data_IF_655497804182
#
_entry.id   IF_655497804182
#
_cell.length_a   1.000
_cell.length_b   1.000
_cell.length_c   1.000
_cell.angle_alpha   90.00
_cell.angle_beta   90.00
_cell.angle_gamma   90.00
#
_symmetry.space_group_name_H-M   'P 1'
#
loop_
_entity.id
_entity.type
_entity.pdbx_description
1 polymer ?
#
# COMPACT_ATOMS: atom_id res chain seq x y z
N UNK A 1 -37.43 -20.85 43.73
CA UNK A 1 -36.79 -20.17 44.76
C UNK A 1 -35.58 -19.60 43.98
N UNK A 2 -35.41 -18.28 44.43
CA UNK A 2 -34.15 -17.46 43.61
C UNK A 2 -33.16 -17.06 44.10
N UNK A 3 -32.24 -17.85 43.28
CA UNK A 3 -30.44 -18.24 42.94
C UNK A 3 -29.94 -16.65 42.53
N UNK A 4 -30.68 -15.86 43.53
CA UNK A 4 -29.93 -14.15 43.08
C UNK A 4 -28.38 -14.34 43.78
N UNK A 5 -28.13 -15.08 45.10
CA UNK A 5 -26.70 -14.81 45.48
C UNK A 5 -25.24 -15.59 44.54
N UNK A 6 -26.18 -17.01 43.73
CA UNK A 6 -25.40 -17.25 43.06
C UNK A 6 -24.42 -16.68 41.56
N UNK A 7 -25.37 -16.10 40.97
CA UNK A 7 -25.51 -15.46 39.97
C UNK A 7 -25.08 -13.85 39.83
N UNK A 8 -24.80 -13.60 40.84
CA UNK A 8 -24.19 -12.70 40.99
C UNK A 8 -23.03 -12.70 41.61
N UNK A 9 -22.58 -13.74 42.02
CA UNK A 9 -21.30 -14.05 42.63
C UNK A 9 -20.15 -14.29 41.13
N UNK A 10 -20.80 -15.03 40.10
CA UNK A 10 -20.47 -15.48 39.09
C UNK A 10 -20.08 -14.36 38.24
N UNK A 11 -21.02 -13.51 38.11
CA UNK A 11 -21.20 -12.17 37.30
C UNK A 11 -19.85 -11.22 38.07
N UNK A 12 -19.28 -11.23 39.37
CA UNK A 12 -18.54 -10.29 39.59
C UNK A 12 -16.76 -11.17 39.36
N UNK A 13 -17.33 -12.48 39.28
CA UNK A 13 -15.44 -13.22 39.35
C UNK A 13 -15.83 -13.24 37.88
N UNK A 14 -16.56 -13.32 36.82
CA UNK A 14 -16.21 -13.32 35.15
C UNK A 14 -15.37 -11.76 35.18
N UNK A 15 -16.30 -10.83 35.76
CA UNK A 15 -15.93 -8.88 35.72
C UNK A 15 -15.00 -8.85 36.13
N UNK A 16 -14.25 -9.53 37.03
CA UNK A 16 -13.12 -9.38 37.58
C UNK A 16 -11.83 -10.20 36.95
N UNK A 17 -12.27 -11.16 36.12
CA UNK A 17 -11.19 -12.36 35.14
C UNK A 17 -11.49 -11.56 34.08
N UNK A 18 -12.38 -10.62 33.51
CA UNK A 18 -12.09 -9.66 31.66
C UNK A 18 -11.39 -8.86 32.00
N UNK A 19 -11.42 -7.64 33.46
CA UNK A 19 -10.84 -6.42 33.78
C UNK A 19 -9.27 -7.06 33.88
N UNK A 20 -9.23 -8.27 34.77
CA UNK A 20 -7.77 -8.79 34.86
C UNK A 20 -7.07 -8.78 33.11
N UNK A 21 -7.65 -9.79 32.53
CA UNK A 21 -7.34 -9.60 30.78
C UNK A 21 -7.15 -8.10 30.37
N UNK A 22 -8.10 -7.42 30.22
CA UNK A 22 -7.95 -5.93 29.86
C UNK A 22 -6.78 -5.04 30.24
N UNK A 23 -6.32 -5.57 31.76
CA UNK A 23 -5.27 -4.73 32.05
C UNK A 23 -4.10 -5.64 31.62
N UNK A 24 -3.81 -7.00 31.56
CA UNK A 24 -2.80 -7.60 31.21
C UNK A 24 -2.60 -7.09 29.16
N UNK A 25 -3.85 -6.94 28.90
CA UNK A 25 -3.85 -6.23 27.57
C UNK A 25 -3.30 -5.19 26.95
N UNK A 26 -3.21 -4.39 28.22
CA UNK A 26 -2.81 -2.89 27.97
C UNK A 26 -1.21 -2.79 28.56
N UNK A 27 -0.73 -3.51 29.09
CA UNK A 27 0.87 -3.64 29.45
C UNK A 27 1.28 -4.77 28.72
N UNK A 28 0.55 -5.38 27.72
CA UNK A 28 0.92 -6.24 26.47
C UNK A 28 1.61 -4.88 25.80
N UNK A 29 0.74 -4.28 25.32
CA UNK A 29 0.96 -2.52 24.36
C UNK A 29 2.31 -2.12 24.92
N UNK A 30 2.38 -1.96 26.24
CA UNK A 30 3.49 -1.09 26.81
C UNK A 30 4.97 -2.21 26.90
N UNK A 31 5.53 -3.48 26.95
CA UNK A 31 5.40 -4.53 26.64
C UNK A 31 5.69 -4.99 25.03
N UNK A 32 5.47 -4.49 24.39
CA UNK A 32 5.39 -4.49 22.79
C UNK A 32 6.34 -3.40 22.33
N UNK A 33 6.95 -2.36 23.12
CA UNK A 33 7.68 -1.49 22.35
C UNK A 33 8.90 -1.24 22.98
N UNK A 34 10.25 -1.31 22.52
CA UNK A 34 11.13 -1.29 23.19
C UNK A 34 11.50 0.21 22.92
N UNK A 35 12.69 1.10 23.93
CA UNK A 35 12.64 2.79 24.08
C UNK A 35 13.30 2.77 22.43
N UNK A 36 13.92 1.63 21.35
CA UNK A 36 14.49 1.59 20.10
C UNK A 36 13.71 2.10 19.44
N UNK A 37 12.58 1.61 19.60
CA UNK A 37 10.94 1.63 18.69
C UNK A 37 9.83 2.89 18.65
N UNK A 38 9.98 3.65 19.84
CA UNK A 38 9.75 5.38 20.19
C UNK A 38 10.48 5.91 18.92
N UNK A 39 12.08 5.89 18.50
CA UNK A 39 12.62 6.41 17.59
C UNK A 39 12.46 6.07 16.05
N UNK A 40 12.28 4.76 15.77
CA UNK A 40 12.48 4.18 14.84
C UNK A 40 10.98 3.88 13.95
N UNK A 41 9.92 3.93 14.40
CA UNK A 41 8.88 3.99 14.11
C UNK A 41 8.30 5.11 13.56
N UNK A 42 8.25 6.66 13.85
CA UNK A 42 7.52 7.68 13.35
C UNK A 42 8.56 7.78 11.67
N UNK A 43 10.24 7.62 11.96
CA UNK A 43 10.51 7.31 10.50
C UNK A 43 10.24 6.56 9.51
N UNK A 44 9.72 5.62 10.07
CA UNK A 44 9.01 4.34 8.95
C UNK A 44 7.87 4.69 9.01
N UNK A 45 7.01 5.62 9.28
CA UNK A 45 5.70 5.81 9.09
C UNK A 45 5.74 7.77 8.16
N UNK A 46 6.85 8.29 8.11
CA UNK A 46 6.94 9.20 7.02
C UNK A 46 7.74 8.57 5.59
N UNK A 47 8.61 7.39 5.86
CA UNK A 47 8.95 6.61 5.02
C UNK A 47 7.68 5.71 4.05
N UNK A 48 6.61 5.39 4.53
CA UNK A 48 5.36 4.50 4.27
C UNK A 48 5.03 5.80 3.42
N UNK A 49 4.42 6.90 4.03
CA UNK A 49 3.81 8.25 3.50
C UNK A 49 4.49 8.73 2.44
N UNK A 50 5.67 9.13 2.08
CA UNK A 50 6.43 9.64 0.79
C UNK A 50 5.97 8.25 -0.53
N UNK A 51 6.01 6.98 0.12
CA UNK A 51 6.03 6.03 -0.89
C UNK A 51 4.38 5.90 -1.34
N UNK A 52 3.44 5.90 -0.33
CA UNK A 52 2.01 6.26 -0.76
C UNK A 52 1.91 7.73 -1.47
N UNK A 53 2.33 8.85 -1.65
CA UNK A 53 2.19 9.76 -1.80
C UNK A 53 2.79 9.62 -3.29
N UNK A 54 4.03 9.09 -3.95
CA UNK A 54 4.92 9.04 -4.46
C UNK A 54 3.80 7.85 -5.64
N UNK A 55 2.96 7.06 -4.78
CA UNK A 55 1.97 6.28 -5.52
C UNK A 55 1.30 6.79 -6.14
N UNK A 56 0.26 7.71 -5.29
CA UNK A 56 -0.75 8.80 -5.55
C UNK A 56 -0.74 9.72 -7.06
N UNK A 57 0.78 10.17 -6.79
CA UNK A 57 1.19 10.97 -8.13
C UNK A 57 0.97 9.75 -9.09
N UNK A 58 1.28 8.84 -9.61
CA UNK A 58 1.31 7.86 -11.07
C UNK A 58 -0.35 7.62 -11.33
N UNK A 59 -1.35 7.47 -10.33
CA UNK A 59 -2.61 7.96 -10.50
C UNK A 59 -3.36 8.36 -11.44
N UNK A 60 -2.62 9.39 -11.55
CA UNK A 60 -3.22 11.03 -12.06
C UNK A 60 -2.85 10.71 -13.58
N UNK A 61 -1.36 10.76 -14.04
CA UNK A 61 -1.19 10.67 -15.19
C UNK A 61 -1.69 9.45 -15.94
N UNK A 62 -1.78 7.98 -14.89
CA UNK A 62 -2.37 7.24 -15.44
C UNK A 62 -3.71 7.07 -15.95
N UNK A 63 -5.02 7.86 -15.50
CA UNK A 63 -5.92 8.13 -15.92
C UNK A 63 -6.00 8.85 -17.14
N UNK A 64 -5.22 10.13 -17.10
CA UNK A 64 -5.04 10.87 -18.28
C UNK A 64 -4.55 9.76 -19.28
N UNK A 65 -3.63 8.91 -19.26
CA UNK A 65 -3.04 8.07 -20.45
C UNK A 65 -4.31 6.85 -20.68
N UNK A 66 -5.50 6.81 -20.07
CA UNK A 66 -6.37 5.58 -20.28
C UNK A 66 -7.19 6.65 -20.93
N UNK A 67 -7.55 7.97 -21.17
CA UNK A 67 -8.63 9.12 -22.07
C UNK A 67 -7.71 9.15 -22.75
N UNK A 68 -6.50 9.45 -23.12
CA UNK A 68 -5.85 9.90 -24.75
C UNK A 68 -5.76 8.55 -25.18
N UNK A 69 -6.05 7.37 -24.67
CA UNK A 69 -6.04 5.88 -25.33
C UNK A 69 -7.26 5.89 -25.81
N UNK A 70 -8.56 5.95 -25.32
CA UNK A 70 -9.90 6.28 -26.34
C UNK A 70 -9.99 7.20 -26.93
N UNK A 71 -9.48 8.11 -26.89
CA UNK A 71 -9.54 9.51 -27.93
C UNK A 71 -8.72 8.74 -29.33
N UNK A 72 -7.92 8.09 -28.99
CA UNK A 72 -6.51 7.51 -30.53
C UNK A 72 -7.89 6.06 -30.90
N UNK A 73 -8.97 5.82 -30.18
CA UNK A 73 -9.52 4.79 -30.73
C UNK A 73 -10.68 5.47 -31.77
N UNK A 74 -11.00 6.81 -31.33
CA UNK A 74 -12.56 7.16 -32.23
C UNK A 74 -11.66 8.63 -33.01
N UNK A 75 -10.44 8.81 -32.63
CA UNK A 75 -9.74 9.40 -34.02
C UNK A 75 -9.33 8.94 -35.47
N UNK A 76 -9.51 9.44 -36.45
CA UNK A 76 -9.15 8.65 -37.45
C UNK A 76 -8.12 10.31 -38.61
N UNK A 77 -7.76 11.25 -37.87
CA UNK A 77 -7.02 12.15 -38.48
C UNK A 77 -5.54 11.68 -37.66
N UNK A 78 -4.77 11.54 -39.14
CA UNK A 78 -3.20 11.28 -38.90
C UNK A 78 -2.71 12.40 -38.14
N UNK A 79 -2.72 13.30 -38.04
CA UNK A 79 -1.86 14.66 -37.74
C UNK A 79 -2.51 14.55 -36.63
N UNK A 80 -3.54 14.35 -35.80
CA UNK A 80 -3.90 14.33 -34.29
C UNK A 80 -3.32 13.12 -33.60
N UNK A 81 -3.57 11.80 -34.46
CA UNK A 81 -3.19 10.36 -34.00
C UNK A 81 -1.64 10.64 -33.42
N UNK A 82 -0.90 11.20 -34.20
CA UNK A 82 0.49 11.51 -33.69
C UNK A 82 1.32 12.04 -32.63
N UNK A 83 0.55 13.32 -32.79
CA UNK A 83 0.10 14.14 -31.44
C UNK A 83 -0.21 13.17 -29.84
N UNK A 84 -0.88 12.51 -30.36
CA UNK A 84 -1.53 12.09 -28.99
C UNK A 84 -0.48 10.64 -29.04
N UNK A 85 -0.40 10.20 -29.86
CA UNK A 85 0.91 9.01 -29.66
C UNK A 85 2.17 9.25 -29.27
N UNK A 86 3.18 11.27 -29.49
CA UNK A 86 3.92 11.06 -28.56
C UNK A 86 3.26 11.87 -27.09
N UNK A 87 2.51 12.45 -26.68
CA UNK A 87 1.87 12.73 -25.64
C UNK A 87 2.09 11.48 -24.45
N UNK A 88 0.82 10.90 -25.07
CA UNK A 88 1.07 9.15 -24.45
C UNK A 88 2.57 8.10 -24.11
N UNK A 89 3.13 8.53 -25.32
CA UNK A 89 4.62 8.36 -24.87
C UNK A 89 5.38 8.60 -24.03
N UNK A 90 5.19 9.85 -24.00
CA UNK A 90 5.88 10.71 -22.62
C UNK A 90 5.26 10.34 -21.15
N UNK A 91 4.23 10.16 -21.48
CA UNK A 91 3.34 10.19 -20.36
C UNK A 91 3.91 8.71 -19.69
N UNK A 92 3.97 7.94 -20.62
CA UNK A 92 4.59 6.54 -20.00
C UNK A 92 5.60 6.33 -19.51
N UNK A 93 6.90 7.12 -20.03
CA UNK A 93 7.81 7.17 -19.67
C UNK A 93 8.28 7.64 -18.11
N UNK A 94 6.77 9.19 -18.10
CA UNK A 94 6.69 9.31 -16.51
C UNK A 94 6.38 9.03 -15.83
N UNK A 95 5.58 7.60 -15.97
CA UNK A 95 4.71 6.75 -15.20
C UNK A 95 5.93 6.00 -14.85
N UNK A 96 6.66 5.47 -15.75
CA UNK A 96 7.75 4.60 -15.33
C UNK A 96 8.53 4.82 -14.71
N UNK A 97 9.28 5.91 -14.79
CA UNK A 97 10.41 6.60 -13.68
C UNK A 97 9.87 6.75 -12.16
N UNK A 98 8.57 7.35 -12.36
CA UNK A 98 8.13 7.35 -10.72
C UNK A 98 7.08 5.59 -9.91
N UNK A 99 6.73 4.58 -10.65
CA UNK A 99 7.40 3.79 -10.58
C UNK A 99 8.80 2.84 -10.54
N UNK A 100 9.46 3.28 -10.98
CA UNK A 100 10.81 2.75 -10.27
C UNK A 100 11.33 3.41 -8.95
N UNK A 101 10.83 4.72 -8.62
CA UNK A 101 11.55 5.27 -7.44
C UNK A 101 10.88 4.94 -6.85
N UNK A 102 9.04 4.57 -6.36
CA UNK A 102 7.92 3.79 -5.62
C UNK A 102 8.93 2.29 -5.29
N UNK A 103 9.45 1.57 -6.34
CA UNK A 103 9.51 0.32 -6.44
C UNK A 103 10.90 0.21 -5.61
N UNK A 104 11.89 1.04 -5.80
CA UNK A 104 12.96 1.39 -4.64
C UNK A 104 12.83 1.68 -3.26
N UNK A 105 12.25 2.66 -3.03
CA UNK A 105 11.47 3.39 -2.04
C UNK A 105 11.23 1.57 -0.83
N UNK A 106 10.25 0.63 -1.29
CA UNK A 106 9.48 -0.35 -1.03
C UNK A 106 10.71 -1.51 -0.47
N UNK A 107 12.05 -1.10 -1.45
CA UNK A 107 12.61 -2.53 -1.77
C UNK A 107 13.99 -1.51 -0.91
N UNK A 108 13.67 -0.49 -0.09
CA UNK A 108 14.74 0.14 0.65
C UNK A 108 13.76 -0.46 2.21
N UNK A 109 13.12 -0.18 2.25
CA UNK A 109 11.60 0.04 3.38
C UNK A 109 11.74 -1.86 4.09
N UNK A 110 11.61 -2.70 2.89
CA UNK A 110 11.78 -4.10 3.22
C UNK A 110 13.37 -4.47 3.49
N UNK A 111 14.47 -3.81 3.27
CA UNK A 111 15.61 -3.92 3.88
C UNK A 111 15.59 -3.40 4.85
N UNK A 112 15.29 -2.37 5.31
CA UNK A 112 14.87 -1.47 6.79
C UNK A 112 14.21 -2.40 7.57
N UNK A 113 13.28 -3.08 7.31
CA UNK A 113 12.36 -4.09 8.00
C UNK A 113 13.18 -5.21 8.53
N UNK A 114 14.29 -5.57 7.01
CA UNK A 114 14.94 -7.02 7.72
C UNK A 114 16.25 -6.69 8.73
N UNK A 115 16.82 -5.46 8.67
CA UNK A 115 17.98 -5.22 9.50
C UNK A 115 16.96 -4.69 11.01
N UNK A 116 16.31 -4.27 10.95
CA UNK A 116 15.93 -3.72 12.19
C UNK A 116 15.02 -5.10 13.28
N UNK A 117 14.25 -6.02 12.09
CA UNK A 117 13.88 -7.03 12.98
C UNK A 117 14.42 -7.88 14.09
N UNK A 118 15.77 -7.46 14.63
CA UNK A 118 16.32 -8.08 15.65
C UNK A 118 16.29 -6.44 17.15
N UNK A 119 16.02 -5.63 16.32
CA UNK A 119 16.37 -4.65 17.60
C UNK A 119 15.27 -4.42 18.01
N UNK A 120 13.97 -4.77 17.04
CA UNK A 120 12.41 -4.13 17.24
C UNK A 120 11.39 -5.06 18.05
N UNK A 121 10.39 -4.73 18.76
CA UNK A 121 9.59 -5.68 19.60
C UNK A 121 8.94 -6.53 18.59
N UNK A 122 8.01 -7.73 18.91
CA UNK A 122 7.17 -8.73 17.85
C UNK A 122 6.25 -8.17 17.39
N UNK A 123 5.58 -7.07 18.29
CA UNK A 123 4.56 -6.20 17.29
C UNK A 123 4.85 -5.03 16.86
N UNK A 124 5.93 -4.82 16.69
CA UNK A 124 6.45 -3.31 15.98
C UNK A 124 6.99 -4.28 14.68
N UNK A 125 7.54 -5.36 14.53
CA UNK A 125 7.66 -6.17 13.25
C UNK A 125 6.48 -6.82 12.87
N UNK A 126 5.87 -7.69 13.23
CA UNK A 126 4.40 -7.64 13.04
C UNK A 126 3.61 -6.34 12.10
N UNK A 127 3.48 -5.09 12.92
CA UNK A 127 3.20 -3.92 12.44
C UNK A 127 3.71 -3.68 11.16
N UNK A 128 4.47 -3.39 10.85
CA UNK A 128 5.75 -2.90 10.09
C UNK A 128 5.70 -3.71 8.24
N UNK A 129 5.74 -5.32 9.12
CA UNK A 129 5.62 -6.51 7.73
C UNK A 129 4.45 -6.16 7.30
N UNK A 130 3.06 -5.75 8.01
CA UNK A 130 1.41 -5.94 7.62
C UNK A 130 1.69 -4.39 6.86
N UNK A 131 2.02 -3.80 7.01
CA UNK A 131 1.92 -2.06 6.23
C UNK A 131 2.86 -2.47 4.81
N UNK A 132 4.07 -3.59 4.93
CA UNK A 132 4.58 -3.29 4.16
C UNK A 132 4.23 -3.89 2.71
N UNK A 133 3.38 -5.14 3.44
CA UNK A 133 2.46 -6.40 2.67
C UNK A 133 1.77 -5.71 2.15
N UNK A 134 1.19 -4.39 2.66
CA UNK A 134 -0.35 -3.84 1.66
C UNK A 134 0.29 -3.26 0.63
N UNK A 135 0.83 -2.48 0.98
CA UNK A 135 2.03 -1.35 -0.10
C UNK A 135 2.44 -1.95 -1.50
N UNK A 136 3.25 -3.18 -0.80
CA UNK A 136 3.55 -4.05 -1.90
C UNK A 136 2.58 -4.81 -2.92
N UNK A 137 1.43 -4.92 -2.13
CA UNK A 137 0.06 -5.68 -3.30
C UNK A 137 -0.39 -4.11 -3.88
N UNK A 138 -0.87 -2.79 -3.25
CA UNK A 138 -0.93 -2.07 -3.88
C UNK A 138 -0.22 -1.62 -5.28
N UNK A 139 0.78 -1.75 -5.19
CA UNK A 139 1.59 -1.21 -6.14
C UNK A 139 1.21 -2.28 -7.32
N UNK A 140 1.70 -3.63 -7.13
CA UNK A 140 1.51 -4.93 -8.16
C UNK A 140 -0.05 -5.14 -8.56
N UNK A 141 -0.71 -4.27 -7.20
CA UNK A 141 -2.33 -4.10 -8.57
C UNK A 141 -2.25 -2.85 -9.49
N UNK A 142 -1.26 -1.75 -9.01
CA UNK A 142 -1.13 -0.76 -10.22
C UNK A 142 0.11 -1.01 -11.38
N UNK A 143 0.61 -1.94 -11.00
CA UNK A 143 1.68 -2.60 -12.20
C UNK A 143 0.92 -3.24 -13.25
N UNK A 144 -0.10 -4.17 -12.77
CA UNK A 144 -0.84 -5.04 -13.99
C UNK A 144 -1.68 -4.07 -14.79
N UNK A 145 -2.58 -2.70 -14.13
CA UNK A 145 -2.98 -2.01 -15.08
C UNK A 145 -1.92 -1.49 -16.25
N UNK A 146 -1.11 -0.71 -16.02
CA UNK A 146 0.11 -0.51 -16.29
C UNK A 146 0.06 -1.36 -17.90
N UNK A 147 0.78 -2.87 -17.19
CA UNK A 147 0.75 -3.80 -18.78
C UNK A 147 0.06 -3.66 -19.31
N UNK A 148 -1.88 -3.88 -18.36
CA UNK A 148 -2.93 -3.71 -19.50
C UNK A 148 -3.14 -2.75 -20.48
N UNK A 149 -2.83 -1.29 -19.94
CA UNK A 149 -2.50 -0.07 -20.91
C UNK A 149 -1.63 -0.71 -22.13
N UNK A 150 -0.61 -0.61 -21.51
CA UNK A 150 0.65 -1.30 -22.80
C UNK A 150 0.43 -2.40 -23.75
N UNK A 151 -0.58 -3.50 -23.57
CA UNK A 151 -0.76 -4.37 -24.12
C UNK A 151 -2.38 -3.32 -25.37
N UNK A 152 -2.36 -3.14 -24.71
CA UNK A 152 -3.43 -2.30 -25.67
C UNK A 152 -3.27 -1.72 -26.96
N UNK A 153 -1.76 -0.98 -26.22
CA UNK A 153 -1.35 0.02 -27.16
C UNK A 153 -0.44 -0.68 -28.31
N UNK A 154 0.36 -1.88 -28.33
CA UNK A 154 1.14 -2.58 -28.99
C UNK A 154 -0.04 -3.14 -30.07
N UNK A 155 -0.91 -3.63 -29.81
CA UNK A 155 -2.66 -4.00 -30.12
C UNK A 155 -2.93 -3.30 -31.43
N UNK A 156 -2.79 -2.10 -30.86
CA UNK A 156 -3.26 -1.13 -31.37
C UNK A 156 -2.92 -0.28 -32.77
N UNK A 157 -1.07 -0.10 -32.36
CA UNK A 157 -0.25 -0.18 -33.59
C UNK A 157 0.16 -1.04 -34.55
N UNK A 158 -0.21 -2.50 -33.99
CA UNK A 158 0.14 -3.71 -34.81
C UNK A 158 -1.30 -4.08 -35.97
N UNK A 159 -2.02 -3.05 -35.91
CA UNK A 159 -3.43 -3.32 -36.66
C UNK A 159 -3.58 -4.98 -36.47
N UNK A 160 -3.60 -5.45 -35.56
CA UNK A 160 -4.13 -6.45 -35.49
C UNK A 160 -5.76 -6.23 -34.68
N UNK A 161 -6.85 -6.36 -35.58
CA UNK A 161 -8.56 -6.36 -35.23
C UNK A 161 -8.42 -8.07 -34.71
N UNK A 162 -9.07 -7.93 -33.87
CA UNK A 162 -9.77 -8.88 -33.68
C UNK A 162 -11.04 -9.47 -34.19
#
# INVERSE_FOLDING_TARGET
MNDLMTKSFLSYVKLKKQAKKDLESDLDIEICLNPTDENNLPHFFLEVESIKADMEEIASPLFDLQILNEETKSTHSTKVLRGLRERMESDTVSILKKAKIVKEGLESLERSNATNRKQQGPCVDRTRISVTSGLKADMLSGDRRLVSVKGIYEKELMGIRG
#
